data_IF_541500277019
#
_entry.id   IF_541500277019
#
_cell.length_a   1.000
_cell.length_b   1.000
_cell.length_c   1.000
_cell.angle_alpha   90.00
_cell.angle_beta   90.00
_cell.angle_gamma   90.00
#
_symmetry.space_group_name_H-M   'P 1'
#
loop_
_entity.id
_entity.type
_entity.pdbx_description
1 polymer ?
#
# COMPACT_ATOMS: atom_id res chain seq x y z
N UNK A 1 24.06 -12.69 1.26
CA UNK A 1 25.01 -12.15 0.60
C UNK A 1 24.64 -11.14 -0.24
N UNK A 2 24.26 -9.89 0.26
CA UNK A 2 23.60 -9.14 -0.85
C UNK A 2 24.53 -8.75 -1.99
N UNK A 3 24.36 -8.72 -2.98
CA UNK A 3 24.83 -8.28 -4.08
C UNK A 3 25.37 -6.77 -4.66
N UNK A 4 26.14 -6.33 -4.12
CA UNK A 4 27.07 -5.27 -4.82
C UNK A 4 26.97 -4.88 -5.80
N UNK A 5 26.45 -5.43 -6.91
CA UNK A 5 25.74 -5.29 -8.17
C UNK A 5 24.59 -4.26 -8.19
N UNK A 6 23.89 -4.27 -7.52
CA UNK A 6 22.56 -3.48 -7.16
C UNK A 6 22.51 -1.44 -6.39
N UNK A 7 23.56 -1.51 -6.20
CA UNK A 7 23.96 -0.20 -5.20
C UNK A 7 25.43 0.26 -6.32
N UNK A 8 25.77 1.35 -5.99
CA UNK A 8 26.62 2.37 -6.48
C UNK A 8 27.18 3.35 -5.38
N UNK A 9 27.88 3.62 -4.92
CA UNK A 9 28.57 4.61 -4.26
C UNK A 9 28.89 5.85 -5.00
N UNK A 10 28.27 6.73 -4.22
CA UNK A 10 28.20 8.72 -5.07
C UNK A 10 29.25 8.91 -3.62
N UNK A 11 29.97 9.85 -3.31
CA UNK A 11 30.51 10.15 -2.06
C UNK A 11 30.10 9.53 -0.81
N UNK A 12 29.24 10.47 -0.21
CA UNK A 12 28.75 10.24 1.12
C UNK A 12 27.07 9.67 0.69
N UNK A 13 26.77 9.13 -0.21
CA UNK A 13 25.69 8.43 -0.96
C UNK A 13 25.05 6.85 -1.30
N UNK A 14 23.84 6.25 -1.08
CA UNK A 14 24.27 5.29 -1.88
C UNK A 14 23.15 5.31 -3.24
N UNK A 15 23.28 5.52 -4.25
CA UNK A 15 22.93 5.28 -5.58
C UNK A 15 22.25 3.77 -5.93
N UNK A 16 21.00 4.30 -6.05
CA UNK A 16 20.30 2.33 -6.74
C UNK A 16 20.49 2.28 -7.97
N UNK A 17 21.00 1.48 -8.48
CA UNK A 17 21.11 1.15 -10.30
C UNK A 17 20.00 1.60 -10.98
N UNK A 18 18.29 1.42 -10.52
CA UNK A 18 17.13 1.39 -10.89
C UNK A 18 16.13 1.21 -9.87
N UNK A 19 15.26 2.41 -9.82
CA UNK A 19 14.00 2.19 -8.29
C UNK A 19 13.35 1.10 -8.58
N UNK A 20 12.75 0.54 -9.50
CA UNK A 20 12.46 -0.59 -10.02
C UNK A 20 12.85 -1.91 -9.20
N UNK A 21 14.59 -2.07 -9.16
CA UNK A 21 15.00 -3.13 -8.66
C UNK A 21 14.94 -3.02 -7.08
N UNK A 22 14.68 -1.74 -6.41
CA UNK A 22 14.69 -1.63 -5.30
C UNK A 22 13.23 -1.94 -4.58
N UNK A 23 11.99 -1.14 -5.27
CA UNK A 23 10.69 -1.42 -4.98
C UNK A 23 10.39 -3.48 -5.69
N UNK A 24 10.96 -3.58 -6.66
CA UNK A 24 10.56 -5.17 -6.44
C UNK A 24 11.10 -6.24 -5.46
N UNK A 25 12.33 -5.77 -5.24
CA UNK A 25 13.18 -6.49 -4.37
C UNK A 25 12.34 -6.46 -3.23
N UNK A 26 11.92 -5.35 -2.40
CA UNK A 26 11.73 -5.31 -1.22
C UNK A 26 10.05 -6.08 -1.16
N UNK A 27 9.28 -5.28 -2.20
CA UNK A 27 7.91 -6.32 -2.51
C UNK A 27 7.63 -7.49 -2.44
N UNK A 28 9.15 -8.54 -3.02
CA UNK A 28 9.07 -10.19 -3.20
C UNK A 28 9.29 -10.32 -1.85
N UNK A 29 9.90 -9.96 -1.30
CA UNK A 29 10.10 -10.11 -0.15
C UNK A 29 9.85 -10.24 1.06
N UNK A 30 8.75 -8.70 1.09
CA UNK A 30 7.22 -8.70 1.92
C UNK A 30 6.40 -9.79 1.55
N UNK A 31 6.18 -9.62 0.19
CA UNK A 31 4.74 -10.62 -0.16
C UNK A 31 5.21 -12.34 0.12
N UNK A 32 6.65 -12.86 0.37
CA UNK A 32 6.85 -14.17 0.54
C UNK A 32 5.79 -13.82 2.22
N UNK A 33 6.02 -12.90 2.88
CA UNK A 33 5.95 -13.24 4.35
C UNK A 33 4.28 -13.79 4.76
N UNK A 34 4.15 -15.07 5.81
CA UNK A 34 3.01 -15.75 5.45
C UNK A 34 1.65 -14.69 6.13
N UNK A 35 2.25 -13.38 6.90
CA UNK A 35 1.65 -13.06 7.62
C UNK A 35 1.19 -11.24 7.06
N UNK A 36 1.87 -11.32 5.66
CA UNK A 36 1.43 -10.29 4.65
C UNK A 36 0.48 -10.31 3.90
N UNK A 37 -0.97 -9.32 3.33
CA UNK A 37 -1.64 -9.58 2.61
C UNK A 37 -1.67 -8.44 1.91
N UNK A 38 -1.24 -8.20 0.46
CA UNK A 38 -1.60 -6.75 -0.53
C UNK A 38 -2.97 -6.96 -1.55
N UNK A 39 -4.01 -5.76 -0.55
CA UNK A 39 -4.64 -5.53 -1.45
C UNK A 39 -4.62 -4.76 -2.70
N UNK A 40 -4.42 -5.15 -4.50
CA UNK A 40 -4.12 -4.62 -4.77
C UNK A 40 -5.51 -4.39 -5.48
N UNK A 41 -5.28 -2.96 -6.36
CA UNK A 41 -6.94 -2.12 -7.13
C UNK A 41 -7.74 -2.00 -6.03
N UNK A 42 -7.46 -1.35 -4.68
CA UNK A 42 -8.59 -1.62 -3.78
C UNK A 42 -7.99 0.04 -2.96
N UNK A 43 -9.34 0.77 -3.14
CA UNK A 43 -8.61 2.44 -2.52
C UNK A 43 -9.45 2.43 -1.31
N UNK A 44 -8.79 2.98 -0.09
CA UNK A 44 -9.03 3.61 1.34
C UNK A 44 -9.88 4.83 0.63
N UNK A 45 -11.31 4.93 0.87
CA UNK A 45 -12.40 5.80 0.60
C UNK A 45 -12.57 6.94 2.13
N UNK A 46 -12.50 6.52 3.34
CA UNK A 46 -12.52 7.29 4.40
C UNK A 46 -12.15 6.27 5.23
N UNK A 47 -12.21 6.66 6.66
CA UNK A 47 -11.59 6.20 7.70
C UNK A 47 -12.90 6.22 9.37
N UNK A 48 -13.12 4.60 9.43
CA UNK A 48 -13.32 4.44 10.75
C UNK A 48 -13.56 5.14 12.06
N UNK A 49 -13.68 5.89 12.68
CA UNK A 49 -13.69 6.77 13.90
C UNK A 49 -14.65 5.94 14.92
N UNK A 50 -14.28 5.77 16.00
CA UNK A 50 -14.92 5.70 16.86
C UNK A 50 -14.32 6.06 18.30
N UNK A 51 -14.99 7.03 19.01
CA UNK A 51 -14.94 8.01 19.76
C UNK A 51 -13.54 8.71 19.58
N UNK A 52 -13.08 9.37 18.86
CA UNK A 52 -12.43 10.37 18.19
C UNK A 52 -10.82 9.39 17.98
N UNK A 53 -11.12 8.08 17.75
CA UNK A 53 -9.71 7.45 17.71
C UNK A 53 -9.86 6.55 16.37
N UNK A 54 -9.13 6.34 15.30
CA UNK A 54 -9.09 6.19 14.34
C UNK A 54 -9.27 3.89 14.11
N UNK A 55 -10.31 3.89 13.77
CA UNK A 55 -10.34 1.95 14.17
C UNK A 55 -10.17 0.88 12.73
N UNK A 56 -10.06 1.82 11.75
CA UNK A 56 -9.79 0.85 10.33
C UNK A 56 -10.10 1.69 9.43
N UNK A 57 -10.18 1.27 7.90
CA UNK A 57 -10.68 1.71 6.86
C UNK A 57 -11.68 1.21 6.23
N UNK A 58 -12.39 2.16 5.23
CA UNK A 58 -13.48 1.97 4.36
C UNK A 58 -12.93 2.08 3.20
N UNK A 59 -13.04 0.98 2.64
CA UNK A 59 -12.77 0.59 1.03
C UNK A 59 -13.45 -0.03 -0.32
N UNK A 60 -13.23 0.52 -1.20
CA UNK A 60 -13.88 0.03 -2.31
C UNK A 60 -12.87 -0.48 -3.29
N UNK A 61 -12.88 -0.60 -4.24
CA UNK A 61 -12.60 -0.76 -5.79
C UNK A 61 -12.19 0.34 -6.07
N UNK A 62 -10.88 0.25 -6.84
CA UNK A 62 -9.97 2.25 -7.16
C UNK A 62 -10.85 2.55 -8.01
N UNK A 63 -11.41 1.54 -9.19
CA UNK A 63 -12.11 2.10 -10.21
C UNK A 63 -13.92 2.82 -9.86
N UNK A 64 -14.30 1.86 -8.51
CA UNK A 64 -15.55 2.38 -8.26
C UNK A 64 -15.27 3.61 -7.80
N UNK A 65 -14.09 3.69 -6.64
CA UNK A 65 -14.04 5.05 -5.97
C UNK A 65 -13.66 6.40 -7.06
N UNK A 66 -13.27 6.24 -8.26
CA UNK A 66 -13.52 7.07 -9.55
C UNK A 66 -13.69 7.72 -10.32
N UNK A 67 -15.36 6.30 -9.73
CA UNK A 67 -16.65 6.60 -10.62
C UNK A 67 -17.82 6.48 -9.74
N UNK A 68 -18.06 7.22 -8.73
CA UNK A 68 -19.26 7.43 -8.18
C UNK A 68 -20.42 8.30 -9.06
N UNK A 69 -20.11 9.27 -9.72
CA UNK A 69 -20.94 10.10 -10.57
C UNK A 69 -21.29 9.40 -11.54
N UNK A 70 -20.67 8.70 -12.39
CA UNK A 70 -21.24 7.98 -13.41
C UNK A 70 -22.02 6.47 -13.54
N UNK A 71 -22.43 6.04 -12.56
CA UNK A 71 -22.93 4.63 -12.41
C UNK A 71 -23.60 4.94 -11.10
N UNK A 72 -24.68 3.81 -10.60
CA UNK A 72 -25.26 3.87 -9.83
C UNK A 72 -24.59 4.16 -8.50
N UNK A 73 -25.30 4.48 -6.99
CA UNK A 73 -24.49 4.18 -6.03
C UNK A 73 -23.93 2.66 -5.63
N UNK A 74 -22.57 2.88 -5.33
CA UNK A 74 -21.99 1.37 -4.57
C UNK A 74 -21.51 1.44 -3.74
N UNK A 75 -22.06 0.89 -2.73
CA UNK A 75 -21.99 0.89 -1.03
C UNK A 75 -20.24 0.02 -0.74
N UNK A 76 -19.56 0.69 -0.26
CA UNK A 76 -18.18 0.78 0.17
C UNK A 76 -18.08 -0.69 1.07
N UNK A 77 -17.03 -1.44 1.68
CA UNK A 77 -16.72 -2.47 2.18
C UNK A 77 -16.05 -2.02 3.61
N UNK A 78 -15.70 -2.18 4.53
CA UNK A 78 -14.78 -1.82 5.81
C UNK A 78 -13.85 -2.82 6.23
N UNK A 79 -12.74 -2.06 6.60
CA UNK A 79 -11.82 -3.44 7.38
C UNK A 79 -11.10 -2.24 8.18
N UNK A 80 -11.67 -2.79 9.76
CA UNK A 80 -11.15 -2.78 11.23
C UNK A 80 -9.42 -2.66 11.30
N UNK A 81 -9.12 -2.00 11.86
CA UNK A 81 -7.35 -2.15 12.22
C UNK A 81 -7.76 -1.78 13.83
N UNK A 82 -6.54 -1.69 14.39
CA UNK A 82 -5.70 -1.46 15.41
C UNK A 82 -5.38 -0.41 15.64
N UNK A 83 -4.44 -0.04 14.42
CA UNK A 83 -3.84 1.33 14.16
C UNK A 83 -3.85 1.35 12.29
N UNK A 84 -4.19 2.19 12.02
CA UNK A 84 -3.47 2.78 10.54
C UNK A 84 -2.59 3.65 10.15
N UNK A 85 -1.90 3.21 8.79
CA UNK A 85 -0.61 3.94 9.17
C UNK A 85 -0.63 4.56 7.68
N UNK A 86 -0.90 6.12 7.84
CA UNK A 86 -0.79 7.09 6.44
C UNK A 86 0.26 8.14 6.37
#
# INVERSE_FOLDING_TARGET
>A
MARWSAFLRHDNDVVIKQAALFTSTIMSKLLARPNVKLFKAVAAEDLIVKGNRVGGVVTNWALVSMNHDTQSCMDPNVMEAKIVVS
#
